data_IF_285571105221
#
_entry.id   IF_285571105221
#
_cell.length_a   1.000
_cell.length_b   1.000
_cell.length_c   1.000
_cell.angle_alpha   90.00
_cell.angle_beta   90.00
_cell.angle_gamma   90.00
#
_symmetry.space_group_name_H-M   'P 1'
#
loop_
_entity.id
_entity.type
_entity.pdbx_description
1 polymer ?
#
# COMPACT_ATOMS: atom_id res chain seq x y z
N UNK A 1 30.57 -8.68 20.48
CA UNK A 1 29.65 -9.85 20.14
C UNK A 1 28.15 -9.03 20.70
N UNK A 2 27.47 -9.16 19.65
CA UNK A 2 25.90 -8.58 19.65
C UNK A 2 24.84 -9.36 21.06
N UNK A 3 25.02 -8.76 22.24
CA UNK A 3 23.97 -9.56 22.98
C UNK A 3 22.72 -10.04 22.44
N UNK A 4 22.33 -11.02 23.16
CA UNK A 4 20.74 -12.04 22.51
C UNK A 4 19.77 -10.63 21.95
N UNK A 5 19.17 -10.02 23.16
CA UNK A 5 19.03 -9.20 23.26
C UNK A 5 18.71 -7.86 22.26
N UNK A 6 20.18 -7.70 22.08
CA UNK A 6 20.71 -7.13 20.81
C UNK A 6 19.96 -7.31 19.37
N UNK A 7 20.43 -8.81 19.18
CA UNK A 7 20.32 -9.51 17.95
C UNK A 7 18.56 -9.71 17.42
N UNK A 8 17.68 -9.63 18.77
CA UNK A 8 16.06 -10.20 18.40
C UNK A 8 15.58 -8.48 18.27
N UNK A 9 16.73 -7.25 18.82
CA UNK A 9 16.13 -6.13 18.53
C UNK A 9 16.14 -5.05 17.78
N UNK A 10 17.81 -5.79 16.65
CA UNK A 10 17.71 -5.65 15.31
C UNK A 10 16.89 -6.48 14.31
N UNK A 11 16.82 -7.87 15.03
CA UNK A 11 15.96 -8.14 14.28
C UNK A 11 14.13 -8.08 13.96
N UNK A 12 13.88 -6.83 14.94
CA UNK A 12 12.60 -6.72 15.13
C UNK A 12 12.57 -5.37 14.24
N UNK A 13 13.44 -4.30 14.75
CA UNK A 13 13.49 -3.58 13.88
C UNK A 13 13.04 -3.59 12.33
N UNK A 14 14.70 -5.06 11.72
CA UNK A 14 14.39 -5.12 10.37
C UNK A 14 13.24 -5.66 9.76
N UNK A 15 12.26 -6.84 10.18
CA UNK A 15 11.26 -7.27 9.99
C UNK A 15 10.19 -6.86 10.38
N UNK A 16 9.52 -5.90 11.06
CA UNK A 16 8.59 -4.51 11.59
C UNK A 16 8.79 -3.55 10.29
N UNK A 17 10.36 -2.88 9.69
CA UNK A 17 10.22 -2.21 9.05
C UNK A 17 9.75 -2.17 7.64
N UNK A 18 9.91 -3.66 7.24
CA UNK A 18 9.35 -4.26 6.41
C UNK A 18 8.40 -4.95 6.41
N UNK A 19 7.27 -5.10 7.25
CA UNK A 19 5.85 -5.35 7.50
C UNK A 19 4.30 -4.84 6.43
N UNK A 20 4.62 -3.39 5.88
CA UNK A 20 4.14 -3.04 5.23
C UNK A 20 4.37 -3.58 3.47
N UNK A 21 5.53 -3.48 3.24
CA UNK A 21 6.17 -4.40 2.02
C UNK A 21 5.85 -5.76 2.07
N UNK A 22 6.03 -6.26 2.80
CA UNK A 22 5.60 -7.87 3.24
C UNK A 22 3.99 -8.05 2.67
N UNK A 23 3.18 -7.60 3.28
CA UNK A 23 1.50 -7.06 3.19
C UNK A 23 1.26 -6.88 1.93
N UNK A 24 1.99 -5.70 1.38
CA UNK A 24 1.91 -5.71 -0.51
C UNK A 24 2.25 -6.66 -1.04
N UNK A 25 3.51 -7.05 -0.86
CA UNK A 25 3.89 -8.49 -1.44
C UNK A 25 2.76 -9.60 -1.29
N UNK A 26 2.31 -9.85 0.25
CA UNK A 26 1.22 -11.03 0.04
C UNK A 26 0.12 -10.92 -0.50
N UNK A 27 -0.52 -9.40 -0.97
CA UNK A 27 -1.51 -8.80 -1.44
C UNK A 27 -1.96 -9.37 -3.23
N UNK A 28 -0.05 -8.94 -3.61
CA UNK A 28 0.50 -9.16 -5.14
C UNK A 28 0.67 -10.90 -5.49
N UNK A 29 0.77 -11.54 -4.77
CA UNK A 29 1.27 -12.80 -4.58
C UNK A 29 -0.24 -13.65 -5.17
N UNK A 30 -1.34 -12.85 -4.89
CA UNK A 30 -2.51 -13.96 -4.94
C UNK A 30 -3.20 -13.36 -6.48
N UNK A 31 -2.80 -12.92 -7.30
CA UNK A 31 -2.90 -12.02 -8.76
C UNK A 31 -2.21 -12.92 -9.58
N UNK A 32 -2.94 -13.15 -10.80
CA UNK A 32 -2.84 -13.81 -12.07
C UNK A 32 -2.89 -13.60 -12.80
N UNK A 33 -1.93 -12.06 -12.93
CA UNK A 33 -1.44 -11.07 -13.66
C UNK A 33 -0.82 -9.80 -13.31
N UNK A 34 0.81 -9.20 -13.78
CA UNK A 34 1.09 -8.09 -13.75
C UNK A 34 0.16 -7.29 -13.85
N UNK A 35 -0.42 -6.73 -14.40
CA UNK A 35 -1.30 -5.69 -14.36
C UNK A 35 -2.38 -5.16 -13.70
N UNK A 36 -3.19 -6.50 -13.24
CA UNK A 36 -4.31 -6.92 -12.16
C UNK A 36 -3.52 -6.72 -10.54
N UNK A 37 -2.35 -7.08 -10.44
CA UNK A 37 -1.47 -6.88 -9.12
C UNK A 37 -1.35 -5.38 -9.19
N UNK A 38 -1.02 -4.66 -10.32
CA UNK A 38 -0.52 -3.06 -10.05
C UNK A 38 -2.06 -2.35 -9.89
N UNK A 39 -2.73 -2.48 -10.62
CA UNK A 39 -4.20 -1.83 -10.71
C UNK A 39 -4.31 -1.91 -9.70
N UNK A 40 -4.50 -2.88 -8.89
CA UNK A 40 -5.11 -3.08 -7.49
C UNK A 40 -4.17 -2.34 -6.21
N UNK A 41 -3.40 -2.05 -6.59
CA UNK A 41 -1.91 -1.37 -5.84
C UNK A 41 -2.51 0.04 -6.00
N UNK A 42 -2.30 0.31 -7.10
CA UNK A 42 -2.93 1.74 -7.16
C UNK A 42 -4.63 2.31 -6.78
N UNK A 43 -5.46 1.16 -7.27
CA UNK A 43 -6.74 1.61 -6.56
C UNK A 43 -6.70 1.56 -5.29
N UNK A 44 -6.13 0.93 -4.14
CA UNK A 44 -5.78 0.83 -2.93
C UNK A 44 -5.35 2.36 -1.94
N UNK A 45 -4.34 3.09 -3.10
CA UNK A 45 -3.75 4.44 -3.05
C UNK A 45 -4.31 5.41 -3.41
N UNK A 46 -4.93 4.77 -4.11
CA UNK A 46 -6.09 5.81 -5.07
C UNK A 46 -7.37 6.26 -3.40
N UNK A 47 -7.90 5.27 -3.19
CA UNK A 47 -9.06 4.98 -2.30
C UNK A 47 -8.62 5.75 -1.11
N UNK A 48 -7.08 5.91 -0.27
CA UNK A 48 -6.26 6.19 0.62
C UNK A 48 -6.25 7.88 0.69
N UNK A 49 -6.15 8.49 -1.18
CA UNK A 49 -5.84 9.55 -1.50
C UNK A 49 -7.01 10.24 -1.15
N UNK A 50 -8.18 9.16 -1.70
CA UNK A 50 -9.29 10.12 -1.66
C UNK A 50 -10.11 10.27 -0.31
N UNK A 51 -9.81 9.13 0.46
CA UNK A 51 -10.43 9.12 1.66
C UNK A 51 -9.86 9.92 2.42
N UNK A 52 -8.71 10.58 2.37
CA UNK A 52 -7.91 11.53 2.99
C UNK A 52 -8.10 12.60 2.78
N UNK A 53 -9.24 13.48 1.33
CA UNK A 53 -9.61 14.36 0.57
C UNK A 53 -8.20 15.36 0.30
N UNK A 54 -7.10 14.48 -0.30
CA UNK A 54 -5.67 14.75 -0.80
C UNK A 54 -6.02 14.88 -2.03
N UNK A 55 -7.27 15.79 -2.75
CA UNK A 55 -7.39 15.59 -3.97
C UNK A 55 -7.99 16.98 -4.44
N UNK A 56 -7.15 18.08 -5.10
CA UNK A 56 -7.77 19.40 -5.64
C UNK A 56 -9.26 18.82 -6.54
N UNK A 57 -9.50 17.66 -6.93
CA UNK A 57 -10.54 17.50 -8.00
C UNK A 57 -12.04 16.99 -7.26
N UNK A 58 -12.79 17.88 -8.01
CA UNK A 58 -14.37 18.70 -7.62
C UNK A 58 -15.08 17.35 -8.33
N UNK A 59 -15.43 15.87 -7.22
CA UNK A 59 -16.67 15.64 -7.80
C UNK A 59 -17.36 15.18 -6.48
N UNK A 60 -18.48 15.41 -5.82
CA UNK A 60 -19.26 15.37 -4.66
C UNK A 60 -19.08 14.03 -4.09
N UNK A 61 -18.93 12.99 -5.01
CA UNK A 61 -18.81 11.21 -4.60
C UNK A 61 -17.64 10.98 -4.93
N UNK A 62 -17.23 10.01 -4.12
CA UNK A 62 -15.24 9.62 -4.19
C UNK A 62 -15.50 8.75 -5.51
N UNK A 63 -16.20 8.22 -6.11
CA UNK A 63 -16.68 6.86 -7.55
C UNK A 63 -16.30 8.29 -8.71
N UNK A 64 -16.72 9.54 -8.52
CA UNK A 64 -16.48 10.08 -9.47
C UNK A 64 -15.27 10.98 -9.56
N UNK A 65 -14.73 10.73 -8.53
CA UNK A 65 -13.15 11.64 -8.28
C UNK A 65 -12.10 10.35 -8.90
N UNK A 66 -12.67 9.18 -8.59
CA UNK A 66 -11.79 7.72 -8.98
C UNK A 66 -11.99 7.62 -10.54
N UNK A 67 -13.03 8.22 -11.04
CA UNK A 67 -13.23 7.81 -12.42
C UNK A 67 -12.66 8.95 -13.28
N UNK A 68 -12.50 10.61 -12.71
CA UNK A 68 -11.50 11.07 -13.01
C UNK A 68 -9.86 11.06 -13.18
N UNK A 69 -9.41 10.35 -12.15
CA UNK A 69 -8.05 10.05 -12.03
C UNK A 69 -8.03 8.62 -12.94
N UNK A 70 -8.86 7.99 -13.63
CA UNK A 70 -8.57 6.33 -14.27
C UNK A 70 -8.28 7.11 -16.01
N UNK A 71 -8.38 7.96 -15.85
CA UNK A 71 -8.19 8.50 -17.53
C UNK A 71 -7.14 8.55 -18.55
#
# INVERSE_FOLDING_TARGET
MLSLIEILDIKYIVEQSHRWVKQKARQALGWKSLEGATASLYGRELWTILKRGQTEIIGEAAYEQLHALAG
#
